data_IF_185945693693
#
_entry.id   IF_185945693693
#
_cell.length_a   1.000
_cell.length_b   1.000
_cell.length_c   1.000
_cell.angle_alpha   90.00
_cell.angle_beta   90.00
_cell.angle_gamma   90.00
#
_symmetry.space_group_name_H-M   'P 1'
#
loop_
_entity.id
_entity.type
_entity.pdbx_description
1 polymer ?
#
# COMPACT_ATOMS: atom_id res chain seq x y z
N UNK A 1 46.78 20.75 -42.78
CA UNK A 1 46.02 21.68 -42.20
C UNK A 1 44.65 21.43 -41.85
N UNK A 2 43.88 21.81 -43.32
CA UNK A 2 42.59 21.62 -43.30
C UNK A 2 41.77 20.18 -42.58
N UNK A 3 42.67 19.22 -42.39
CA UNK A 3 42.12 18.19 -41.47
C UNK A 3 42.32 18.15 -40.09
N UNK A 4 43.36 18.96 -39.80
CA UNK A 4 43.24 19.12 -38.18
C UNK A 4 42.09 20.14 -37.90
N UNK A 5 42.10 20.98 -38.55
CA UNK A 5 40.95 22.03 -38.16
C UNK A 5 39.92 21.22 -38.20
N UNK A 6 39.12 20.57 -38.90
CA UNK A 6 38.24 19.57 -38.82
C UNK A 6 37.93 18.59 -37.52
N UNK A 7 39.08 17.95 -37.10
CA UNK A 7 39.14 17.02 -36.39
C UNK A 7 39.13 17.92 -35.10
N UNK A 8 39.34 19.09 -35.00
CA UNK A 8 39.25 20.05 -33.62
C UNK A 8 37.89 20.81 -33.60
N UNK A 9 37.53 20.96 -34.46
CA UNK A 9 35.96 21.71 -34.63
C UNK A 9 34.78 19.93 -33.71
N UNK A 10 35.14 18.95 -34.79
CA UNK A 10 34.39 17.72 -33.93
C UNK A 10 34.39 17.40 -32.69
N UNK A 11 35.73 17.75 -31.95
CA UNK A 11 36.26 17.41 -30.64
C UNK A 11 35.25 18.75 -29.44
N UNK A 12 35.14 19.77 -30.23
CA UNK A 12 34.37 20.65 -29.74
C UNK A 12 32.95 20.61 -29.51
N UNK A 13 32.29 19.77 -30.45
CA UNK A 13 31.26 19.20 -31.12
C UNK A 13 30.51 18.26 -29.67
N UNK A 14 31.62 17.43 -29.61
CA UNK A 14 31.15 16.36 -28.82
C UNK A 14 31.27 16.80 -27.40
N UNK A 15 32.14 17.49 -26.59
CA UNK A 15 32.53 18.16 -25.27
C UNK A 15 31.30 19.04 -25.36
N UNK A 16 30.96 19.92 -26.48
CA UNK A 16 29.60 21.10 -25.98
C UNK A 16 28.18 19.64 -26.02
N UNK A 17 28.16 18.72 -26.59
CA UNK A 17 27.10 17.75 -26.68
C UNK A 17 27.01 16.67 -24.84
N UNK A 18 27.98 16.77 -24.46
CA UNK A 18 28.16 15.59 -23.30
C UNK A 18 28.16 16.93 -22.17
N UNK A 19 28.47 17.89 -22.47
CA UNK A 19 28.44 19.15 -21.44
C UNK A 19 26.65 19.15 -21.14
N UNK A 20 25.94 19.36 -22.13
CA UNK A 20 24.49 19.49 -22.34
C UNK A 20 23.90 17.95 -21.60
N UNK A 21 24.57 17.35 -21.72
CA UNK A 21 23.71 15.66 -21.47
C UNK A 21 24.22 16.02 -19.82
N UNK A 22 25.47 16.46 -19.33
CA UNK A 22 25.50 16.05 -17.87
C UNK A 22 24.95 17.00 -17.42
N UNK A 23 24.71 18.07 -17.65
CA UNK A 23 23.78 19.22 -16.84
C UNK A 23 22.15 19.12 -16.93
N UNK A 24 21.74 18.10 -18.41
CA UNK A 24 19.98 17.66 -18.16
C UNK A 24 20.19 16.66 -17.20
N UNK A 25 21.31 15.49 -17.07
CA UNK A 25 20.93 14.43 -16.44
C UNK A 25 21.02 14.53 -14.75
N UNK A 26 21.32 16.00 -14.54
CA UNK A 26 21.84 16.10 -13.17
C UNK A 26 20.16 17.09 -12.80
N UNK A 27 20.06 17.96 -13.57
CA UNK A 27 18.61 18.47 -13.10
C UNK A 27 17.79 17.17 -12.96
N UNK A 28 17.56 15.95 -13.92
CA UNK A 28 16.86 15.19 -13.60
C UNK A 28 16.97 14.54 -12.54
N UNK A 29 17.89 14.30 -12.34
CA UNK A 29 18.48 13.11 -10.99
C UNK A 29 17.74 13.91 -9.53
N UNK A 30 17.94 15.28 -9.53
CA UNK A 30 17.51 15.96 -8.77
C UNK A 30 15.68 15.77 -8.35
N UNK A 31 14.86 16.20 -9.65
CA UNK A 31 13.71 15.92 -9.77
C UNK A 31 13.24 14.15 -9.48
N UNK A 32 13.98 13.55 -9.80
CA UNK A 32 13.70 11.90 -9.62
C UNK A 32 13.37 11.98 -8.51
N UNK A 33 14.98 12.32 -7.53
CA UNK A 33 15.12 11.83 -6.34
C UNK A 33 13.96 12.88 -4.99
N UNK A 34 13.28 14.02 -5.30
CA UNK A 34 12.21 14.67 -5.36
C UNK A 34 10.93 13.83 -4.90
N UNK A 35 10.90 13.70 -6.19
CA UNK A 35 9.51 13.20 -6.63
C UNK A 35 9.30 11.06 -6.09
N UNK A 36 10.60 10.70 -6.48
CA UNK A 36 10.18 9.65 -5.47
C UNK A 36 10.33 9.31 -4.02
N UNK A 37 11.00 10.47 -3.10
CA UNK A 37 10.52 10.62 -1.74
C UNK A 37 8.96 11.42 -1.61
N UNK A 38 8.38 11.75 -2.45
CA UNK A 38 6.86 12.57 -2.34
C UNK A 38 6.15 11.11 -2.37
N UNK A 39 6.50 9.96 -3.58
CA UNK A 39 5.81 9.47 -3.97
C UNK A 39 6.11 7.73 -2.92
N UNK A 40 6.83 7.40 -2.24
CA UNK A 40 6.98 7.08 -1.00
C UNK A 40 6.49 7.52 0.05
N UNK A 41 5.99 8.50 0.66
CA UNK A 41 5.09 8.93 1.82
C UNK A 41 3.72 8.83 1.59
N UNK A 42 3.38 9.04 -0.15
CA UNK A 42 1.95 8.79 -0.16
C UNK A 42 2.09 7.31 0.04
N UNK A 43 2.86 6.11 -0.50
CA UNK A 43 2.67 4.86 -0.49
C UNK A 43 2.54 4.41 0.48
N UNK A 44 3.15 4.78 1.56
CA UNK A 44 3.64 4.64 3.28
C UNK A 44 2.43 4.99 3.39
N UNK A 45 1.34 6.05 3.32
CA UNK A 45 -0.21 6.64 3.95
C UNK A 45 -0.98 5.64 3.22
N UNK A 46 -1.22 5.52 2.06
CA UNK A 46 -1.97 4.53 1.83
C UNK A 46 -2.08 2.70 1.90
N UNK A 47 -0.78 2.50 2.68
CA UNK A 47 -0.49 1.03 2.70
C UNK A 47 -0.79 0.76 4.15
N UNK A 48 -0.68 1.85 5.16
CA UNK A 48 -1.42 2.04 6.57
C UNK A 48 -2.21 2.19 6.47
N UNK A 49 -3.12 2.72 5.58
CA UNK A 49 -4.41 2.93 5.69
C UNK A 49 -5.27 1.53 5.35
N UNK A 50 -4.88 0.86 4.68
CA UNK A 50 -4.62 -0.32 3.76
C UNK A 50 -5.16 -1.34 4.90
N UNK A 51 -3.87 -1.21 5.48
CA UNK A 51 -3.15 -2.47 6.27
C UNK A 51 -4.77 -2.41 7.50
N UNK A 52 -5.07 -1.05 7.98
CA UNK A 52 -5.97 -0.42 8.62
C UNK A 52 -7.89 -1.65 8.32
N UNK A 53 -7.58 -0.95 7.00
CA UNK A 53 -8.96 -1.53 6.60
C UNK A 53 -8.92 -3.23 6.44
N UNK A 54 -8.18 -3.57 6.21
CA UNK A 54 -7.69 -5.18 5.71
C UNK A 54 -7.71 -5.62 7.31
N UNK A 55 -7.33 -4.90 8.58
CA UNK A 55 -7.87 -5.18 9.92
C UNK A 55 -8.82 -5.07 10.51
N UNK A 56 -9.64 -4.29 10.24
CA UNK A 56 -11.22 -4.15 10.77
C UNK A 56 -11.59 -5.34 9.92
N UNK A 57 -11.81 -5.50 8.56
CA UNK A 57 -12.42 -6.63 7.79
C UNK A 57 -12.22 -7.92 8.36
N UNK A 58 -11.07 -8.07 8.80
CA UNK A 58 -10.57 -9.58 9.50
C UNK A 58 -11.02 -9.39 10.64
N UNK A 59 -11.60 -8.46 11.96
CA UNK A 59 -12.33 -8.28 12.64
C UNK A 59 -13.56 -8.57 12.60
N UNK A 60 -14.33 -8.14 12.09
CA UNK A 60 -15.59 -8.05 11.16
C UNK A 60 -15.83 -9.48 10.67
N UNK A 61 -15.25 -10.09 9.66
CA UNK A 61 -15.21 -11.36 9.86
C UNK A 61 -15.42 -12.37 10.90
N UNK A 62 -14.04 -12.28 11.69
CA UNK A 62 -14.01 -13.39 13.06
C UNK A 62 -15.67 -12.81 13.93
N UNK A 63 -15.73 -11.72 14.27
CA UNK A 63 -16.94 -11.65 14.60
C UNK A 63 -18.62 -11.67 14.36
N UNK A 64 -18.38 -11.77 12.16
CA UNK A 64 -19.73 -12.42 12.36
C UNK A 64 -19.28 -13.80 12.28
N UNK A 65 -18.48 -14.60 12.22
CA UNK A 65 -18.33 -16.39 12.62
C UNK A 65 -18.59 -16.76 13.73
N UNK A 66 -17.81 -15.97 14.87
CA UNK A 66 -18.81 -16.30 15.87
C UNK A 66 -19.89 -16.15 16.31
N UNK A 67 -20.65 -14.78 15.89
CA UNK A 67 -21.97 -14.97 16.42
C UNK A 67 -22.53 -15.67 15.49
N UNK A 68 -22.31 -16.40 14.39
CA UNK A 68 -22.68 -17.89 13.24
C UNK A 68 -22.31 -18.81 13.80
N UNK A 69 -21.22 -19.22 14.36
CA UNK A 69 -20.70 -20.27 15.42
C UNK A 69 -21.82 -20.33 16.38
N UNK A 70 -21.69 -18.94 17.19
CA UNK A 70 -23.40 -19.30 18.02
C UNK A 70 -23.99 -19.10 17.97
N UNK A 71 -25.14 -18.77 16.93
CA UNK A 71 -25.87 -19.31 16.35
C UNK A 71 -26.45 -20.88 15.88
N UNK A 72 -25.46 -21.79 15.41
CA UNK A 72 -25.07 -22.68 15.04
C UNK A 72 -25.21 -24.14 16.18
N UNK A 73 -24.90 -23.35 17.23
CA UNK A 73 -24.51 -24.11 18.14
C UNK A 73 -26.01 -24.40 19.21
N UNK A 74 -26.20 -22.88 19.10
CA UNK A 74 -27.82 -23.17 19.85
C UNK A 74 -28.84 -23.36 19.06
N UNK A 75 -28.83 -23.42 17.51
CA UNK A 75 -29.90 -24.27 16.60
C UNK A 75 -29.23 -25.99 17.06
N UNK A 76 -28.31 -26.17 17.26
CA UNK A 76 -27.36 -27.56 17.35
C UNK A 76 -27.95 -28.55 18.97
N UNK A 77 -28.06 -27.63 19.79
CA UNK A 77 -28.50 -27.25 21.21
C UNK A 77 -29.80 -27.97 21.04
N UNK A 78 -30.66 -26.92 20.52
CA UNK A 78 -32.43 -26.84 20.91
C UNK A 78 -32.99 -28.20 20.02
N UNK A 79 -32.52 -28.24 18.57
CA UNK A 79 -32.96 -29.48 17.61
C UNK A 79 -32.40 -30.53 17.85
N UNK A 80 -31.23 -30.82 18.31
CA UNK A 80 -30.01 -32.00 18.17
C UNK A 80 -29.88 -33.04 19.89
N UNK A 81 -30.36 -31.74 20.55
CA UNK A 81 -30.00 -32.03 21.86
C UNK A 81 -31.25 -32.03 23.04
N UNK A 82 -32.25 -31.48 22.29
CA UNK A 82 -33.72 -30.66 22.80
C UNK A 82 -33.74 -30.14 24.30
N UNK A 83 -32.62 -29.57 24.00
CA UNK A 83 -32.01 -28.71 25.18
C UNK A 83 -32.89 -27.57 24.97
N UNK A 84 -34.11 -27.19 26.61
CA UNK A 84 -34.97 -26.40 26.17
C UNK A 84 -34.78 -24.75 26.66
N UNK A 85 -34.67 -23.69 25.71
CA UNK A 85 -34.00 -22.49 26.48
C UNK A 85 -34.84 -22.01 27.67
N UNK A 86 -33.54 -21.64 28.42
CA UNK A 86 -33.93 -21.52 30.14
C UNK A 86 -35.29 -20.08 29.85
N UNK A 87 -35.94 -19.69 30.62
CA UNK A 87 -36.69 -18.69 30.62
C UNK A 87 -35.95 -17.09 31.40
N UNK A 88 -34.96 -17.65 31.82
CA UNK A 88 -33.89 -16.79 32.68
C UNK A 88 -33.34 -15.78 32.29
N UNK A 89 -33.61 -15.18 31.03
CA UNK A 89 -32.67 -13.73 30.82
C UNK A 89 -32.61 -12.46 31.82
N UNK A 90 -31.61 -13.05 32.55
CA UNK A 90 -31.35 -11.68 32.96
C UNK A 90 -30.37 -10.85 32.63
N UNK A 91 -31.07 -9.74 32.46
CA UNK A 91 -30.96 -8.42 31.77
C UNK A 91 -29.63 -8.06 32.86
N UNK A 92 -28.20 -8.30 32.16
CA UNK A 92 -27.30 -7.15 32.60
C UNK A 92 -27.59 -5.93 31.58
N UNK A 93 -28.23 -5.26 32.28
CA UNK A 93 -28.41 -3.50 32.00
C UNK A 93 -26.78 -3.49 32.48
N UNK A 94 -26.38 -2.92 31.24
CA UNK A 94 -24.59 -1.97 31.03
C UNK A 94 -25.27 -0.47 31.81
#
# INVERSE_FOLDING_TARGET
MLTLLKKTSILTYINIVLATIVITLSIHTIKWHHQSRLLFKKAEIVNKHSQKIIALEKQLLSKYSEQMSGNTIREKAIKLLNMQPSKKVRNLTL
#
